data_IF_533789361201
#
_entry.id   IF_533789361201
#
_cell.length_a   1.000
_cell.length_b   1.000
_cell.length_c   1.000
_cell.angle_alpha   90.00
_cell.angle_beta   90.00
_cell.angle_gamma   90.00
#
_symmetry.space_group_name_H-M   'P 1'
#
loop_
_entity.id
_entity.type
_entity.pdbx_description
1 polymer ?
#
# COMPACT_ATOMS: atom_id res chain seq x y z
N UNK A 1 13.97 -13.85 -15.85
CA UNK A 1 13.11 -13.76 -15.00
C UNK A 1 13.33 -12.42 -14.26
N UNK A 2 12.40 -11.36 -14.14
CA UNK A 2 12.43 -10.23 -13.26
C UNK A 2 12.85 -10.70 -11.86
N UNK A 3 14.16 -10.34 -11.15
CA UNK A 3 14.74 -10.28 -9.97
C UNK A 3 13.38 -9.74 -8.80
N UNK A 4 12.65 -8.83 -9.07
CA UNK A 4 12.17 -7.87 -8.23
C UNK A 4 10.49 -8.24 -8.67
N UNK A 5 9.83 -8.47 -7.84
CA UNK A 5 7.96 -7.52 -8.61
C UNK A 5 8.37 -6.37 -7.95
N UNK A 6 7.90 -5.13 -8.66
CA UNK A 6 7.33 -3.87 -8.51
C UNK A 6 6.02 -3.21 -8.09
N UNK A 7 5.69 -2.81 -6.64
CA UNK A 7 4.17 -2.50 -7.12
C UNK A 7 3.78 -1.62 -7.44
N UNK A 8 2.27 -1.34 -6.96
CA UNK A 8 1.99 0.16 -7.41
C UNK A 8 1.91 1.05 -6.81
N UNK A 9 2.72 1.03 -5.86
CA UNK A 9 3.58 2.07 -5.28
C UNK A 9 5.40 2.41 -5.12
N UNK A 10 5.44 1.59 -6.09
CA UNK A 10 6.84 1.08 -6.58
C UNK A 10 7.89 0.91 -5.72
N UNK A 11 7.42 -0.08 -4.44
CA UNK A 11 8.02 -0.62 -3.50
C UNK A 11 8.39 -2.33 -4.44
N UNK A 12 10.09 -2.21 -3.88
CA UNK A 12 10.56 -3.71 -5.22
C UNK A 12 10.38 -4.73 -3.85
N UNK A 13 10.07 -5.87 -4.38
CA UNK A 13 9.93 -7.24 -3.38
C UNK A 13 10.80 -8.04 -4.09
N UNK A 14 11.77 -8.61 -3.08
CA UNK A 14 12.69 -9.57 -3.64
C UNK A 14 11.66 -11.00 -4.00
N UNK A 15 11.28 -11.68 -5.22
CA UNK A 15 11.05 -12.54 -5.46
C UNK A 15 11.81 -14.09 -5.23
N UNK A 16 13.46 -13.82 -5.11
CA UNK A 16 14.08 -14.96 -4.94
C UNK A 16 14.24 -15.31 -3.60
N UNK A 17 13.86 -14.11 -2.64
CA UNK A 17 14.11 -14.47 -1.41
C UNK A 17 12.35 -15.67 -0.94
N UNK A 18 11.93 -15.76 -2.23
CA UNK A 18 10.42 -16.44 -1.78
C UNK A 18 10.97 -18.01 -1.35
N UNK A 19 10.14 -18.86 -0.01
CA UNK A 19 10.25 -20.18 0.13
C UNK A 19 9.36 -20.83 -1.40
N UNK A 20 9.81 -21.97 -1.34
CA UNK A 20 9.56 -22.84 -2.34
C UNK A 20 7.82 -23.25 -2.27
N UNK A 21 7.29 -23.24 -1.34
CA UNK A 21 5.67 -23.09 -1.00
C UNK A 21 5.25 -21.55 -1.08
N UNK A 22 6.21 -20.61 -0.89
CA UNK A 22 5.54 -18.97 -1.11
C UNK A 22 5.49 -18.92 -3.15
N UNK A 23 6.52 -19.32 -3.47
CA UNK A 23 6.37 -19.59 -4.96
C UNK A 23 5.25 -20.19 -5.47
N UNK A 24 5.16 -21.24 -5.08
CA UNK A 24 4.04 -22.41 -5.45
C UNK A 24 2.59 -21.44 -5.51
N UNK A 25 2.18 -21.06 -4.42
CA UNK A 25 1.42 -20.26 -3.40
C UNK A 25 1.12 -19.26 -4.57
N UNK A 26 2.23 -18.12 -5.02
CA UNK A 26 2.06 -17.17 -5.80
C UNK A 26 2.00 -17.63 -7.40
N UNK A 27 1.99 -18.83 -7.85
CA UNK A 27 2.02 -19.51 -9.00
C UNK A 27 0.70 -19.52 -9.22
N UNK A 28 -0.03 -20.25 -8.25
CA UNK A 28 -1.52 -20.33 -7.96
C UNK A 28 -2.47 -19.12 -7.85
N UNK A 29 -1.92 -18.45 -7.35
CA UNK A 29 -2.92 -16.79 -7.35
C UNK A 29 -2.67 -15.90 -8.74
N UNK A 30 -1.60 -16.16 -9.26
CA UNK A 30 -0.96 -15.73 -10.22
C UNK A 30 -1.97 -16.02 -11.48
N UNK A 31 -2.21 -17.07 -11.71
CA UNK A 31 -3.19 -18.47 -12.42
C UNK A 31 -4.12 -17.82 -12.47
N UNK A 32 -4.91 -17.61 -11.17
CA UNK A 32 -6.52 -17.55 -10.98
C UNK A 32 -6.99 -15.33 -11.20
N UNK A 33 -5.70 -14.99 -10.67
CA UNK A 33 -5.85 -13.62 -11.65
C UNK A 33 -5.86 -13.10 -12.85
N UNK A 34 -5.00 -13.95 -13.16
CA UNK A 34 -4.77 -14.19 -15.06
C UNK A 34 -6.30 -14.23 -15.54
N UNK A 35 -7.23 -14.79 -14.70
CA UNK A 35 -8.57 -14.62 -15.58
C UNK A 35 -9.48 -14.01 -15.32
N UNK A 36 -9.34 -12.91 -14.99
CA UNK A 36 -9.73 -11.65 -14.25
C UNK A 36 -11.36 -11.54 -13.78
N UNK A 37 -10.65 -12.71 -12.00
CA UNK A 37 -12.38 -12.58 -11.23
C UNK A 37 -12.60 -11.39 -10.73
N UNK A 38 -13.97 -11.37 -10.49
CA UNK A 38 -14.44 -9.76 -9.75
C UNK A 38 -13.55 -9.97 -8.36
N UNK A 39 -13.16 -9.17 -7.81
CA UNK A 39 -12.22 -8.02 -7.25
C UNK A 39 -12.76 -9.11 -5.80
N UNK A 40 -13.63 -8.74 -5.24
CA UNK A 40 -14.38 -9.30 -4.21
C UNK A 40 -14.12 -11.23 -4.04
N UNK A 41 -14.24 -11.52 -5.26
CA UNK A 41 -14.11 -13.16 -5.60
C UNK A 41 -13.06 -13.40 -5.19
N UNK A 42 -11.82 -12.56 -5.97
CA UNK A 42 -10.49 -12.65 -5.73
C UNK A 42 -9.69 -12.35 -4.49
N UNK A 43 -10.13 -11.60 -3.87
CA UNK A 43 -9.68 -11.10 -2.52
C UNK A 43 -9.77 -12.33 -1.55
N UNK A 44 -11.12 -13.18 -1.49
CA UNK A 44 -11.84 -14.50 -0.59
C UNK A 44 -10.72 -15.30 -1.39
N UNK A 45 -10.69 -15.73 -2.63
CA UNK A 45 -10.02 -16.51 -2.98
C UNK A 45 -8.47 -16.59 -2.54
N UNK A 46 -7.63 -16.02 -2.50
CA UNK A 46 -6.23 -15.96 -2.09
C UNK A 46 -5.85 -16.03 -0.67
N UNK A 47 -6.77 -15.10 0.12
CA UNK A 47 -6.97 -14.97 1.45
C UNK A 47 -6.91 -16.77 1.80
N UNK A 48 -8.43 -17.44 1.41
CA UNK A 48 -8.73 -18.37 1.56
C UNK A 48 -7.75 -19.99 1.69
N UNK A 49 -6.66 -19.87 0.37
CA UNK A 49 -6.10 -20.42 -0.35
C UNK A 49 -4.58 -20.05 0.78
N UNK A 50 -4.19 -19.00 1.50
CA UNK A 50 -3.01 -18.56 1.95
C UNK A 50 -3.49 -18.89 3.55
N UNK A 51 -4.28 -19.31 3.75
CA UNK A 51 -4.79 -19.52 5.66
C UNK A 51 -4.24 -20.73 5.76
N UNK A 52 -4.57 -21.55 4.14
CA UNK A 52 -3.67 -23.44 4.30
C UNK A 52 -2.56 -22.87 4.65
N UNK A 53 -1.77 -22.21 4.60
CA UNK A 53 -0.55 -22.16 4.63
C UNK A 53 0.03 -21.45 5.74
N UNK A 54 -0.46 -20.15 5.90
CA UNK A 54 -0.17 -19.72 7.02
C UNK A 54 -1.34 -19.25 8.77
N UNK A 55 -2.01 -20.21 8.18
CA UNK A 55 -3.72 -19.78 9.25
C UNK A 55 -2.77 -20.04 10.77
N UNK A 56 -1.71 -20.84 10.98
CA UNK A 56 -1.18 -21.16 12.63
C UNK A 56 -0.42 -19.98 12.88
N UNK A 57 -0.34 -18.76 12.35
CA UNK A 57 0.71 -17.75 12.37
C UNK A 57 0.09 -16.53 12.93
N UNK A 58 0.90 -15.60 13.48
CA UNK A 58 0.25 -14.25 14.18
C UNK A 58 0.04 -13.25 13.04
N UNK A 59 -1.24 -13.01 13.36
CA UNK A 59 -1.74 -11.83 11.38
C UNK A 59 -0.63 -10.90 11.15
N UNK A 60 0.27 -10.30 11.92
CA UNK A 60 1.27 -9.44 12.25
C UNK A 60 2.72 -10.00 11.63
N UNK A 61 3.02 -11.36 11.61
CA UNK A 61 3.93 -12.47 10.80
C UNK A 61 3.24 -12.32 9.56
N UNK A 62 2.08 -12.52 8.77
CA UNK A 62 1.47 -13.13 7.78
C UNK A 62 1.88 -11.62 6.77
N UNK A 63 1.50 -10.82 7.27
CA UNK A 63 0.69 -9.24 6.35
C UNK A 63 2.26 -8.64 6.17
N UNK A 64 3.20 -9.27 6.95
CA UNK A 64 4.76 -8.99 6.60
C UNK A 64 5.21 -9.56 5.77
N UNK A 65 4.81 -10.81 4.86
CA UNK A 65 5.54 -11.65 4.19
C UNK A 65 5.70 -11.13 2.55
N UNK A 66 6.73 -11.20 2.02
CA UNK A 66 6.89 -10.83 0.38
C UNK A 66 5.90 -11.15 -0.21
N UNK A 67 5.20 -12.55 0.02
CA UNK A 67 4.50 -13.00 -1.01
C UNK A 67 3.07 -12.19 -0.40
N UNK A 68 2.49 -12.42 0.57
CA UNK A 68 1.32 -11.55 1.31
C UNK A 68 1.16 -10.11 0.35
N UNK A 69 2.32 -9.40 0.15
CA UNK A 69 2.35 -8.42 0.10
C UNK A 69 1.84 -7.95 -1.23
N UNK A 70 2.43 -9.18 -2.25
CA UNK A 70 2.38 -9.34 -3.90
C UNK A 70 0.90 -9.41 -4.01
N UNK A 71 0.27 -10.25 -3.15
CA UNK A 71 -1.04 -10.69 -3.40
C UNK A 71 -1.94 -9.40 -3.08
N UNK A 72 -1.78 -8.71 -2.32
CA UNK A 72 -2.21 -7.72 -1.96
C UNK A 72 -2.29 -6.34 -2.86
N UNK A 73 -1.24 -6.68 -3.56
CA UNK A 73 -0.83 -5.41 -4.65
C UNK A 73 -1.30 -5.94 -6.06
N UNK A 74 -1.81 -6.90 -5.97
CA UNK A 74 -2.37 -7.69 -7.15
C UNK A 74 -3.78 -7.55 -7.05
N UNK A 75 -4.49 -7.82 -5.63
CA UNK A 75 -5.89 -7.49 -5.38
C UNK A 75 -5.78 -5.78 -5.88
N UNK A 76 -5.27 -5.09 -4.95
CA UNK A 76 -5.52 -3.54 -5.75
C UNK A 76 -5.17 -2.99 -6.93
N UNK A 77 -4.41 -3.86 -7.80
CA UNK A 77 -4.45 -3.61 -9.08
C UNK A 77 -5.89 -3.86 -9.97
N UNK A 78 -6.46 -5.75 -9.50
CA UNK A 78 -8.11 -5.81 -9.58
C UNK A 78 -9.22 -4.50 -9.74
N UNK A 79 -9.17 -4.13 -8.53
CA UNK A 79 -9.74 -3.54 -8.28
C UNK A 79 -9.82 -2.23 -8.78
N UNK A 80 -9.01 -1.43 -9.08
CA UNK A 80 -8.22 -0.09 -9.96
C UNK A 80 -8.99 -0.86 -11.46
N UNK A 81 -8.55 -1.90 -11.97
CA UNK A 81 -9.16 -2.12 -13.36
C UNK A 81 -10.65 -2.31 -13.32
N UNK A 82 -11.43 -3.15 -12.25
CA UNK A 82 -12.77 -2.85 -12.45
C UNK A 82 -13.38 -1.64 -12.00
N UNK A 83 -12.70 -0.68 -11.31
CA UNK A 83 -13.26 0.70 -11.28
C UNK A 83 -13.83 0.53 -9.89
N UNK A 84 -13.64 -0.16 -9.15
CA UNK A 84 -14.01 -0.75 -7.32
C UNK A 84 -12.91 0.33 -6.61
N UNK A 85 -11.85 0.72 -6.80
CA UNK A 85 -10.80 1.44 -5.83
C UNK A 85 -10.25 2.30 -6.76
N UNK A 86 -9.37 3.44 -5.89
CA UNK A 86 -8.60 4.02 -6.98
C UNK A 86 -6.92 4.17 -6.55
N UNK A 87 -6.27 4.44 -7.97
CA UNK A 87 -4.91 4.59 -7.60
C UNK A 87 -4.63 5.42 -6.16
N UNK A 88 -3.18 4.95 -5.51
CA UNK A 88 -3.05 5.85 -3.77
C UNK A 88 -2.34 6.77 -4.52
N UNK A 89 -2.64 7.67 -3.60
CA UNK A 89 -1.49 8.53 -3.46
C UNK A 89 -1.40 9.15 -2.92
N UNK A 90 -0.39 10.15 -2.94
CA UNK A 90 0.82 10.64 -1.62
C UNK A 90 0.02 10.94 -0.47
N UNK A 91 -1.52 11.35 -0.26
CA UNK A 91 -2.46 11.14 0.85
C UNK A 91 -2.20 9.57 1.58
N UNK A 92 -2.42 9.12 0.98
CA UNK A 92 -2.79 7.59 1.60
C UNK A 92 -1.16 7.54 2.40
N UNK A 93 -0.16 7.63 1.80
CA UNK A 93 0.99 7.90 2.11
C UNK A 93 0.89 8.78 3.91
N UNK A 94 0.89 10.05 3.59
CA UNK A 94 0.59 10.85 4.68
C UNK A 94 -0.20 10.41 5.67
N UNK A 95 -1.13 9.51 5.40
CA UNK A 95 -2.26 9.05 6.23
C UNK A 95 -1.51 7.90 7.17
N UNK A 96 -1.07 7.04 6.65
CA UNK A 96 -0.16 5.89 7.16
C UNK A 96 1.25 6.37 7.91
N UNK A 97 1.79 7.27 8.03
CA UNK A 97 2.70 7.65 8.52
C UNK A 97 2.55 8.53 9.53
N UNK A 98 1.21 9.22 9.84
CA UNK A 98 0.84 10.15 11.10
C UNK A 98 0.74 9.34 11.30
N UNK A 99 -0.40 8.23 11.38
CA UNK A 99 -0.89 7.26 12.34
C UNK A 99 -0.09 6.44 12.85
N UNK A 100 1.56 6.28 12.20
CA UNK A 100 2.23 5.66 12.58
C UNK A 100 2.71 6.43 14.11
N UNK A 101 3.14 7.41 13.66
CA UNK A 101 4.07 8.27 14.48
C UNK A 101 3.12 8.95 15.71
N UNK A 102 1.88 9.08 15.11
CA UNK A 102 0.88 10.45 16.66
C UNK A 102 -0.07 9.46 16.61
N UNK A 103 -0.64 9.61 18.22
CA UNK A 103 -2.06 8.60 18.56
C UNK A 103 -3.14 9.27 17.88
N UNK A 104 -3.09 10.64 17.24
CA UNK A 104 -4.27 11.42 16.71
C UNK A 104 -4.02 12.23 15.47
N UNK A 105 -4.49 12.62 14.39
CA UNK A 105 -4.63 13.72 13.80
C UNK A 105 -4.30 15.21 14.64
N UNK A 106 -4.97 15.26 15.28
CA UNK A 106 -4.68 16.41 16.60
C UNK A 106 -3.08 16.87 17.30
N UNK A 107 -3.08 15.17 17.56
CA UNK A 107 -1.60 15.67 18.39
C UNK A 107 -0.59 16.03 16.69
N UNK A 108 -0.82 15.49 15.92
CA UNK A 108 0.15 15.56 14.97
C UNK A 108 -0.17 17.57 14.21
N UNK A 109 -1.09 17.80 14.01
CA UNK A 109 -1.52 18.80 13.63
C UNK A 109 -1.03 20.05 14.89
N UNK A 110 -1.13 20.04 15.91
CA UNK A 110 -0.80 20.75 17.47
C UNK A 110 0.84 20.49 16.47
N UNK A 111 2.00 19.58 16.27
CA UNK A 111 2.84 19.46 16.61
C UNK A 111 3.91 19.96 15.13
N UNK A 112 3.20 19.95 13.86
CA UNK A 112 3.32 20.42 12.80
C UNK A 112 2.86 22.34 12.83
N UNK A 113 2.17 22.82 12.95
CA UNK A 113 1.61 24.20 13.42
C UNK A 113 0.73 24.31 12.58
N UNK A 114 -0.36 23.41 12.23
CA UNK A 114 -1.64 23.37 11.20
C UNK A 114 -2.72 23.29 11.53
N UNK A 115 -3.87 23.52 11.13
CA UNK A 115 -5.08 23.47 11.55
C UNK A 115 -5.81 22.13 11.16
N UNK A 116 -6.32 21.61 11.54
CA UNK A 116 -7.02 20.10 11.74
C UNK A 116 -8.37 20.37 10.57
N UNK A 117 -8.35 21.50 9.85
CA UNK A 117 -9.98 21.54 9.16
C UNK A 117 -8.90 21.45 7.74
N UNK A 118 -7.65 22.18 7.92
CA UNK A 118 -6.48 22.60 6.96
C UNK A 118 -6.20 21.22 6.14
N UNK A 119 -5.38 20.26 7.34
CA UNK A 119 -5.00 19.01 6.94
C UNK A 119 -6.30 17.74 6.30
N UNK A 120 -7.51 17.90 7.41
CA UNK A 120 -8.56 16.99 6.94
C UNK A 120 -8.96 17.32 5.06
N UNK A 121 -8.51 18.70 4.69
CA UNK A 121 -8.92 19.19 3.52
C UNK A 121 -8.52 18.66 2.19
N UNK A 122 -7.02 18.50 2.58
CA UNK A 122 -5.64 18.13 2.25
C UNK A 122 -5.74 16.27 1.90
N UNK A 123 -5.95 15.33 2.86
CA UNK A 123 -6.22 14.39 3.34
C UNK A 123 -7.41 13.74 2.03
N UNK A 124 -8.58 14.36 2.26
CA UNK A 124 -9.99 14.42 1.17
C UNK A 124 -9.57 14.88 -0.10
N UNK A 125 -8.58 15.16 -0.71
CA UNK A 125 -8.30 15.87 -1.68
C UNK A 125 -9.55 16.91 -2.23
N UNK A 126 -9.82 17.88 -0.92
CA UNK A 126 -10.84 19.07 -1.05
C UNK A 126 -9.42 20.24 -1.32
N UNK A 127 -8.56 19.82 -0.84
CA UNK A 127 -7.59 21.05 -1.74
C UNK A 127 -6.03 20.27 -1.55
N UNK A 128 -5.27 20.91 -2.58
CA UNK A 128 -4.05 20.80 -2.74
C UNK A 128 -3.05 21.76 -1.88
N UNK A 129 -2.26 21.13 -1.70
CA UNK A 129 -1.18 21.91 -0.50
C UNK A 129 -0.53 22.43 -1.10
N UNK A 130 -0.01 24.00 -0.92
CA UNK A 130 1.23 24.18 -1.94
C UNK A 130 2.71 23.67 -1.06
N UNK A 131 3.63 23.47 -1.92
CA UNK A 131 4.80 22.85 -1.75
C UNK A 131 5.27 23.65 -0.10
N UNK A 132 5.56 24.90 0.37
CA UNK A 132 5.76 25.25 1.01
C UNK A 132 4.90 24.10 2.64
N UNK A 133 3.61 24.09 2.35
CA UNK A 133 2.68 23.46 3.53
C UNK A 133 2.76 21.79 3.55
N UNK A 134 3.27 21.48 2.23
CA UNK A 134 3.76 20.16 1.93
C UNK A 134 5.12 19.75 2.82
N UNK A 135 5.77 20.83 2.61
CA UNK A 135 7.17 20.71 3.81
C UNK A 135 7.30 20.59 5.27
N UNK A 136 6.01 21.32 5.72
CA UNK A 136 5.89 21.62 7.09
C UNK A 136 5.44 20.42 7.55
N UNK A 137 4.01 19.71 6.82
CA UNK A 137 3.67 18.63 7.06
C UNK A 137 5.02 17.53 7.30
N UNK A 138 5.56 17.04 6.09
CA UNK A 138 7.22 16.65 6.28
C UNK A 138 8.11 15.94 7.01
N UNK A 139 8.28 17.84 7.11
CA UNK A 139 9.16 17.99 8.46
C UNK A 139 8.93 17.71 9.60
N UNK A 140 7.63 17.62 10.23
CA UNK A 140 6.59 17.16 11.14
C UNK A 140 6.88 15.77 11.55
N UNK A 141 6.74 15.04 10.54
CA UNK A 141 7.04 13.64 9.98
C UNK A 141 8.33 12.96 10.23
N UNK A 142 9.44 13.89 9.83
CA UNK A 142 10.85 13.90 10.14
C UNK A 142 11.47 13.36 8.64
N UNK A 143 10.27 13.50 7.53
CA UNK A 143 10.48 13.18 6.40
C UNK A 143 11.12 14.41 5.51
N UNK A 144 11.69 13.88 4.27
CA UNK A 144 11.80 14.93 3.32
C UNK A 144 11.63 14.86 2.00
N UNK A 145 11.25 15.80 1.07
CA UNK A 145 10.86 15.57 -0.21
C UNK A 145 12.14 15.13 -1.42
N UNK A 146 11.74 13.80 -1.98
CA UNK A 146 12.51 13.19 -3.25
C UNK A 146 11.91 13.56 -4.69
N UNK A 147 12.66 13.46 -5.90
CA UNK A 147 12.24 13.56 -6.93
C UNK A 147 12.56 11.85 -7.59
N UNK A 148 11.04 11.65 -7.93
CA UNK A 148 10.85 10.06 -8.58
C UNK A 148 10.99 10.43 -10.56
N UNK A 149 11.53 9.81 -10.75
CA UNK A 149 11.04 9.79 -12.18
C UNK A 149 10.14 9.28 -12.27
N UNK A 150 8.99 9.49 -13.16
CA UNK A 150 7.48 8.70 -13.65
C UNK A 150 8.09 7.84 -14.50
N UNK A 151 7.33 6.52 -14.04
CA UNK A 151 7.39 5.38 -14.84
C UNK A 151 6.63 5.82 -16.38
N UNK A 152 6.59 5.51 -17.54
CA UNK A 152 5.61 5.51 -18.00
C UNK A 152 5.10 4.25 -18.14
N UNK A 153 3.91 3.85 -18.28
CA UNK A 153 3.50 2.54 -18.32
C UNK A 153 3.18 2.27 -19.66
#
# INVERSE_FOLDING_TARGET
MKKFYETLENKKIDIKALSKQDHEFLEKVKKYYSKKPDWNVFSNYWLKEGQKIWGGKQKREVVNLPVFLICQDLEAHLGIEQGKTRLPDYRDELVALIDKEFDSHYQFCRKAGIAQDTLSRILNKRREPSLTMLRIILDALGCKISFQKKHRL
#
